data_IF_808719049059
#
_entry.id   IF_808719049059
#
_cell.length_a   1.000
_cell.length_b   1.000
_cell.length_c   1.000
_cell.angle_alpha   90.00
_cell.angle_beta   90.00
_cell.angle_gamma   90.00
#
_symmetry.space_group_name_H-M   'P 1'
#
loop_
_entity.id
_entity.type
_entity.pdbx_description
1 polymer ?
#
# COMPACT_ATOMS: atom_id res chain seq x y z
N UNK A 1 -6.76 -8.61 -21.31
CA UNK A 1 -6.81 -7.09 -20.47
C UNK A 1 -8.61 -7.05 -20.19
N UNK A 2 -8.66 -7.95 -19.04
CA UNK A 2 -9.71 -8.07 -18.01
C UNK A 2 -9.45 -6.69 -17.26
N UNK A 3 -11.20 -6.10 -17.46
CA UNK A 3 -11.71 -5.40 -16.32
C UNK A 3 -12.29 -5.77 -15.08
N UNK A 4 -12.01 -6.69 -15.05
CA UNK A 4 -13.03 -7.65 -13.58
C UNK A 4 -11.22 -7.36 -12.37
N UNK A 5 -12.48 -7.52 -11.17
CA UNK A 5 -11.93 -7.49 -10.17
C UNK A 5 -10.86 -8.87 -9.45
N UNK A 6 -9.97 -8.76 -8.90
CA UNK A 6 -9.40 -9.74 -8.38
C UNK A 6 -9.92 -10.99 -7.33
N UNK A 7 -10.26 -11.65 -7.91
CA UNK A 7 -11.27 -12.82 -7.18
C UNK A 7 -10.48 -12.45 -5.40
N UNK A 8 -11.31 -13.21 -4.63
CA UNK A 8 -10.79 -13.23 -2.87
C UNK A 8 -9.74 -14.32 -2.96
N UNK A 9 -9.40 -15.70 -3.71
CA UNK A 9 -8.46 -16.42 -4.22
C UNK A 9 -6.95 -15.00 -4.33
N UNK A 10 -6.93 -14.51 -5.19
CA UNK A 10 -5.96 -13.88 -5.47
C UNK A 10 -5.85 -12.85 -5.02
N UNK A 11 -6.47 -12.07 -4.50
CA UNK A 11 -6.45 -11.15 -3.10
C UNK A 11 -5.53 -11.89 -1.73
N UNK A 12 -6.09 -13.23 -1.84
CA UNK A 12 -4.98 -14.01 -0.40
C UNK A 12 -4.10 -14.07 -1.16
N UNK A 13 -3.85 -14.33 -2.32
CA UNK A 13 -2.25 -14.75 -2.45
C UNK A 13 -1.24 -14.05 -2.70
N UNK A 14 -1.72 -12.32 -2.39
CA UNK A 14 -1.22 -11.33 -2.06
C UNK A 14 -0.79 -10.99 -0.78
N UNK A 15 -2.13 -11.38 0.36
CA UNK A 15 -1.59 -11.44 1.35
C UNK A 15 -0.74 -11.98 2.09
N UNK A 16 -0.69 -13.65 1.68
CA UNK A 16 0.20 -14.63 1.93
C UNK A 16 1.40 -14.19 2.03
N UNK A 17 1.87 -13.50 0.21
CA UNK A 17 2.89 -12.86 0.46
C UNK A 17 3.51 -12.22 0.79
N UNK A 18 2.84 -10.61 1.17
CA UNK A 18 2.69 -9.90 2.52
C UNK A 18 3.19 -10.46 3.35
N UNK A 19 2.61 -11.54 3.97
CA UNK A 19 2.98 -11.62 5.51
C UNK A 19 4.17 -12.58 5.31
N UNK A 20 4.59 -13.34 4.43
CA UNK A 20 5.78 -14.07 4.33
C UNK A 20 7.21 -13.41 4.16
N UNK A 21 6.71 -11.74 3.91
CA UNK A 21 8.16 -10.56 3.56
C UNK A 21 8.11 -10.66 5.33
N UNK A 22 7.21 -10.52 6.37
CA UNK A 22 7.11 -9.68 7.48
C UNK A 22 8.73 -10.23 8.18
N UNK A 23 8.85 -11.75 8.64
CA UNK A 23 10.12 -11.60 8.81
C UNK A 23 11.38 -11.38 8.23
N UNK A 24 11.74 -11.02 7.15
CA UNK A 24 12.61 -10.60 6.46
C UNK A 24 13.23 -9.19 7.04
N UNK A 25 11.29 -8.72 6.80
CA UNK A 25 11.87 -7.17 7.56
C UNK A 25 12.75 -7.03 8.85
N UNK A 26 12.04 -7.80 9.41
CA UNK A 26 12.79 -7.93 11.27
C UNK A 26 14.45 -7.86 10.78
N UNK A 27 14.96 -8.73 9.94
CA UNK A 27 16.11 -8.73 9.89
C UNK A 27 16.83 -7.97 9.16
N UNK A 28 16.03 -6.82 8.69
CA UNK A 28 16.88 -5.59 8.00
C UNK A 28 16.51 -5.88 6.66
N UNK A 29 17.56 -7.27 6.08
CA UNK A 29 17.74 -7.38 4.66
C UNK A 29 16.08 -7.38 4.01
N UNK A 30 15.29 -7.59 4.47
CA UNK A 30 13.63 -7.63 3.74
C UNK A 30 13.48 -6.09 3.16
N UNK A 31 13.42 -4.99 4.14
CA UNK A 31 13.43 -3.77 4.25
C UNK A 31 13.63 -2.95 2.97
N UNK A 32 14.64 -3.25 2.19
CA UNK A 32 14.87 -2.53 0.57
C UNK A 32 13.84 -3.18 -0.41
N UNK A 33 13.56 -4.79 -0.62
CA UNK A 33 12.99 -5.43 -1.59
C UNK A 33 11.86 -4.94 -0.89
N UNK A 34 11.53 -4.57 0.54
CA UNK A 34 9.78 -4.25 0.39
C UNK A 34 9.38 -2.65 0.04
N UNK A 35 10.68 -1.51 0.35
CA UNK A 35 10.49 -0.59 -0.09
C UNK A 35 9.92 -0.51 -1.64
N UNK A 36 10.81 -0.99 -2.86
CA UNK A 36 10.15 -1.18 -4.12
C UNK A 36 8.66 -1.80 -4.37
N UNK A 37 8.63 -2.57 -3.62
CA UNK A 37 7.11 -2.85 -3.75
C UNK A 37 6.02 -1.84 -3.21
N UNK A 38 6.19 -1.25 -2.57
CA UNK A 38 5.41 -0.21 -1.21
C UNK A 38 5.69 1.16 -2.46
N UNK A 39 6.93 1.09 -2.99
CA UNK A 39 6.88 2.36 -4.26
C UNK A 39 6.20 2.47 -5.04
N UNK A 40 6.23 1.20 -5.90
CA UNK A 40 5.56 0.83 -6.90
C UNK A 40 4.28 0.84 -6.50
N UNK A 41 3.53 0.40 -6.02
CA UNK A 41 2.43 -0.08 -5.30
C UNK A 41 2.01 1.99 -5.25
N UNK A 42 2.37 2.58 -4.67
CA UNK A 42 2.01 4.05 -4.04
C UNK A 42 2.13 5.15 -5.97
N UNK A 43 2.92 4.42 -6.37
CA UNK A 43 3.70 5.29 -8.00
C UNK A 43 2.07 4.44 -8.90
N UNK A 44 2.22 3.54 -8.85
CA UNK A 44 0.89 2.88 -9.62
C UNK A 44 -0.10 3.78 -9.33
N UNK A 45 -0.84 3.99 -8.32
CA UNK A 45 -2.18 4.07 -7.61
C UNK A 45 -2.03 5.37 -7.70
N UNK A 46 -0.82 6.44 -7.83
CA UNK A 46 -0.77 8.07 -8.26
C UNK A 46 -0.90 7.92 -9.51
N UNK A 47 -0.63 8.00 -10.46
CA UNK A 47 -0.10 7.70 -11.94
C UNK A 47 -1.05 6.34 -12.88
N UNK A 48 -2.16 5.87 -12.41
CA UNK A 48 -3.07 5.07 -12.57
C UNK A 48 -2.14 4.21 -13.76
N UNK A 49 -0.71 3.55 -13.72
CA UNK A 49 -0.01 2.94 -14.73
C UNK A 49 0.45 1.96 -13.75
N UNK A 50 0.27 0.47 -14.28
CA UNK A 50 1.03 -0.94 -13.84
C UNK A 50 2.48 -0.81 -13.92
N UNK A 51 2.82 0.23 -15.01
CA UNK A 51 4.68 -0.35 -15.29
C UNK A 51 5.20 0.37 -13.87
N UNK A 52 5.12 0.80 -13.12
CA UNK A 52 5.52 1.18 -11.58
C UNK A 52 5.55 -0.31 -11.07
N UNK A 53 4.29 -1.12 -11.18
CA UNK A 53 4.68 -2.49 -10.19
C UNK A 53 5.65 -3.42 -10.91
N UNK A 54 5.17 -3.30 -12.11
CA UNK A 54 6.57 -4.19 -13.11
C UNK A 54 8.08 -3.76 -12.60
N UNK A 55 7.66 -2.75 -12.62
CA UNK A 55 9.71 -1.74 -12.67
C UNK A 55 9.73 -2.23 -11.49
N UNK A 56 8.67 -1.73 -9.88
CA UNK A 56 9.37 -2.38 -8.58
C UNK A 56 9.53 -3.73 -8.37
N UNK A 57 9.03 -4.65 -9.21
CA UNK A 57 8.81 -6.15 -9.03
C UNK A 57 10.44 -6.36 -9.92
N UNK A 58 10.89 -5.91 -10.88
CA UNK A 58 12.51 -5.70 -11.55
C UNK A 58 13.38 -5.38 -10.89
N UNK A 59 13.74 -4.48 -10.05
CA UNK A 59 14.54 -3.66 -8.61
C UNK A 59 14.55 -5.06 -7.71
N UNK A 60 13.16 -5.05 -7.62
CA UNK A 60 13.06 -6.29 -6.11
C UNK A 60 13.63 -7.62 -6.70
N UNK A 61 13.51 -7.93 -7.74
CA UNK A 61 14.05 -9.11 -8.22
C UNK A 61 15.83 -9.09 -8.67
N UNK A 62 15.98 -7.83 -9.33
CA UNK A 62 17.62 -7.91 -8.94
C UNK A 62 18.39 -7.62 -8.12
N UNK A 63 17.65 -6.43 -6.55
CA UNK A 63 18.06 -6.97 -5.20
C UNK A 63 18.38 -8.10 -4.69
N UNK A 64 16.79 -9.41 -4.64
CA UNK A 64 17.29 -10.18 -4.59
C UNK A 64 18.16 -11.17 -5.02
N UNK A 65 18.48 -11.47 -6.58
CA UNK A 65 19.35 -11.87 -7.55
C UNK A 65 21.16 -11.79 -6.55
N UNK A 66 21.18 -10.32 -6.37
CA UNK A 66 22.55 -9.59 -5.95
C UNK A 66 22.65 -10.12 -4.22
N UNK A 67 22.05 -10.09 -3.79
CA UNK A 67 21.88 -11.58 -2.60
C UNK A 67 22.51 -13.06 -2.87
N UNK A 68 21.55 -13.65 -3.79
CA UNK A 68 21.50 -14.90 -4.22
C UNK A 68 22.72 -15.27 -4.62
N UNK A 69 23.81 -13.76 -5.65
CA UNK A 69 25.11 -14.15 -5.85
C UNK A 69 25.99 -14.28 -4.89
N UNK A 70 26.19 -13.14 -4.01
CA UNK A 70 26.55 -12.91 -2.78
C UNK A 70 26.52 -14.63 -1.47
N UNK A 71 25.33 -14.90 -1.64
CA UNK A 71 24.91 -16.27 -0.93
C UNK A 71 25.98 -17.63 -2.03
N UNK A 72 25.71 -17.33 -2.73
CA UNK A 72 26.32 -18.39 -3.86
C UNK A 72 28.26 -18.35 -3.64
N UNK A 73 28.79 -16.96 -3.78
CA UNK A 73 29.92 -16.87 -3.35
C UNK A 73 30.46 -17.41 -2.07
N UNK A 74 29.80 -16.77 -0.35
CA UNK A 74 30.22 -17.58 0.21
C UNK A 74 30.02 -19.11 0.15
N UNK A 75 28.80 -19.71 -0.37
CA UNK A 75 28.50 -21.17 -0.32
C UNK A 75 29.76 -22.15 -0.72
N UNK A 76 30.19 -21.00 -2.49
CA UNK A 76 31.59 -21.53 -3.06
C UNK A 76 33.03 -21.60 -2.55
N UNK A 77 33.01 -20.20 -1.33
CA UNK A 77 34.28 -20.41 -0.62
C UNK A 77 34.36 -21.65 0.63
N UNK A 78 32.99 -21.55 1.41
CA UNK A 78 33.21 -22.59 2.30
C UNK A 78 33.08 -23.70 1.97
N UNK A 79 32.92 -24.43 0.69
CA UNK A 79 32.92 -25.64 -0.27
C UNK A 79 34.61 -25.98 -0.12
N UNK A 80 35.14 -25.08 -0.20
CA UNK A 80 36.45 -25.26 -0.40
C UNK A 80 37.38 -25.73 0.87
N UNK A 81 36.83 -25.69 2.06
CA UNK A 81 36.98 -26.08 3.33
C UNK A 81 36.97 -27.08 3.87
N UNK A 82 35.56 -27.38 2.86
CA UNK A 82 34.79 -29.33 3.55
C UNK A 82 36.27 -30.56 3.43
N UNK A 83 36.80 -29.92 2.59
CA UNK A 83 37.90 -30.91 2.28
C UNK A 83 39.58 -30.82 3.33
N UNK A 84 39.27 -30.06 4.22
CA UNK A 84 40.10 -29.81 5.19
C UNK A 84 40.37 -31.26 6.06
N UNK A 85 41.62 -31.52 6.45
CA UNK A 85 42.18 -32.72 7.44
C UNK A 85 41.53 -32.19 8.60
N UNK A 86 42.22 -31.53 9.53
CA UNK A 86 41.78 -30.92 10.80
C UNK A 86 40.08 -30.03 10.46
N UNK A 87 39.27 -30.88 11.82
CA UNK A 87 37.73 -30.13 11.89
C UNK A 87 37.79 -28.71 12.17
N UNK A 88 38.67 -28.32 12.94
CA UNK A 88 38.77 -26.71 13.47
C UNK A 88 38.98 -25.70 11.96
N UNK A 89 38.97 -26.42 10.99
CA UNK A 89 39.55 -25.87 9.76
C UNK A 89 38.29 -26.29 8.39
N UNK A 90 37.35 -26.60 9.49
CA UNK A 90 36.18 -27.29 8.03
C UNK A 90 35.28 -25.94 8.28
N UNK A 91 34.57 -25.15 7.69
CA UNK A 91 33.67 -23.84 7.44
C UNK A 91 32.11 -24.84 7.41
N UNK A 92 31.72 -25.96 7.93
CA UNK A 92 30.65 -26.84 6.97
C UNK A 92 29.32 -26.03 8.01
N UNK A 93 29.15 -25.38 8.67
CA UNK A 93 27.92 -24.27 9.30
C UNK A 93 28.16 -23.61 8.92
N UNK A 94 28.93 -22.86 7.89
CA UNK A 94 29.03 -21.38 7.51
C UNK A 94 28.66 -21.76 5.85
N UNK A 95 29.29 -22.95 5.05
CA UNK A 95 28.73 -23.86 4.25
C UNK A 95 27.26 -23.73 4.15
N UNK A 96 26.28 -24.76 5.42
CA UNK A 96 25.24 -24.83 5.24
C UNK A 96 24.34 -23.63 5.07
N UNK A 97 24.86 -22.39 6.15
CA UNK A 97 23.90 -21.46 6.30
C UNK A 97 23.59 -20.66 4.76
N UNK A 98 25.08 -20.75 4.08
CA UNK A 98 25.32 -19.81 2.83
C UNK A 98 24.50 -20.56 2.04
N UNK A 99 24.07 -21.73 2.01
CA UNK A 99 23.07 -22.23 1.18
C UNK A 99 21.50 -22.38 1.45
N UNK A 100 21.50 -21.91 3.17
CA UNK A 100 20.14 -21.84 3.46
C UNK A 100 19.78 -20.41 2.97
N UNK A 101 20.83 -19.41 2.79
CA UNK A 101 20.62 -17.77 2.55
C UNK A 101 20.09 -18.01 0.68
N UNK A 102 20.74 -19.50 0.30
CA UNK A 102 20.69 -18.93 -1.30
C UNK A 102 19.59 -19.44 -1.85
N UNK A 103 18.82 -20.99 -0.72
CA UNK A 103 17.38 -21.46 -1.11
C UNK A 103 16.51 -20.18 -0.82
N UNK A 104 16.19 -19.20 0.43
CA UNK A 104 15.49 -18.13 0.81
C UNK A 104 15.76 -17.39 -0.52
N UNK A 105 16.28 -16.75 -0.47
CA UNK A 105 16.43 -16.17 -1.61
C UNK A 105 15.92 -16.44 -3.40
N UNK A 106 16.10 -17.73 -3.53
CA UNK A 106 15.31 -18.16 -4.77
C UNK A 106 13.39 -18.36 -4.25
N UNK A 107 13.32 -19.11 -3.03
CA UNK A 107 12.32 -18.91 -2.55
C UNK A 107 11.49 -17.87 -3.23
N UNK A 108 11.66 -16.36 -2.22
CA UNK A 108 11.42 -15.40 -2.74
C UNK A 108 10.96 -14.78 -3.78
N UNK A 109 12.14 -15.07 -5.28
CA UNK A 109 11.81 -14.86 -6.11
C UNK A 109 10.66 -15.34 -6.79
N UNK A 110 10.69 -16.93 -6.20
CA UNK A 110 8.99 -17.43 -6.70
C UNK A 110 7.84 -16.28 -6.31
N UNK A 111 7.73 -16.39 -5.17
CA UNK A 111 6.60 -15.76 -3.95
C UNK A 111 6.31 -14.38 -4.63
N UNK A 112 7.36 -13.58 -5.17
CA UNK A 112 6.72 -12.20 -5.59
C UNK A 112 6.48 -12.34 -7.22
N UNK A 113 6.91 -13.60 -8.13
CA UNK A 113 6.25 -13.73 -9.43
C UNK A 113 4.99 -14.62 -9.56
N UNK A 114 4.45 -15.22 -7.86
CA UNK A 114 3.88 -16.07 -8.20
C UNK A 114 1.90 -15.86 -7.42
N UNK A 115 2.78 -15.21 -5.93
CA UNK A 115 1.52 -14.69 -4.97
C UNK A 115 1.62 -13.20 -5.42
N UNK A 116 2.06 -12.22 -5.90
CA UNK A 116 2.44 -10.89 -5.86
C UNK A 116 2.02 -10.50 -7.10
N UNK A 117 2.93 -10.25 -8.19
CA UNK A 117 3.34 -10.24 -9.61
C UNK A 117 1.65 -10.83 -10.52
N UNK A 118 1.61 -12.42 -10.65
CA UNK A 118 0.77 -12.98 -11.12
C UNK A 118 -0.55 -12.15 -11.17
N UNK A 119 -1.15 -12.55 -10.17
CA UNK A 119 -2.37 -11.88 -9.75
C UNK A 119 -2.55 -10.67 -10.00
N UNK A 120 -1.60 -9.71 -10.51
CA UNK A 120 -1.72 -8.55 -10.30
C UNK A 120 -1.16 -8.32 -12.07
N UNK A 121 -0.86 -8.75 -12.18
CA UNK A 121 -0.71 -8.95 -14.25
C UNK A 121 -1.32 -9.36 -14.75
N UNK A 122 -2.74 -9.86 -14.34
CA UNK A 122 -3.95 -11.00 -14.69
C UNK A 122 -5.10 -10.01 -14.87
N UNK A 123 -5.15 -8.54 -14.40
CA UNK A 123 -6.10 -7.65 -13.84
C UNK A 123 -5.25 -6.01 -13.86
N UNK A 124 -4.42 -5.99 -14.86
CA UNK A 124 -3.70 -4.83 -15.16
C UNK A 124 -4.69 -3.46 -15.27
N UNK A 125 -5.94 -3.69 -15.99
CA UNK A 125 -6.57 -2.48 -16.14
C UNK A 125 -7.30 -2.30 -15.15
N UNK A 126 -7.89 -3.12 -13.91
CA UNK A 126 -8.78 -2.85 -13.00
C UNK A 126 -7.50 -2.20 -11.58
N UNK A 127 -6.27 -2.88 -11.56
CA UNK A 127 -5.78 -2.82 -10.69
C UNK A 127 -5.38 -1.75 -10.67
N UNK A 128 -4.86 -1.03 -11.92
CA UNK A 128 -4.46 0.43 -12.26
C UNK A 128 -5.01 1.34 -11.23
N UNK A 129 -6.57 1.57 -12.04
CA UNK A 129 -7.59 2.32 -11.89
C UNK A 129 -8.76 2.09 -10.56
N UNK A 130 -8.20 1.03 -10.21
CA UNK A 130 -9.46 0.76 -8.75
C UNK A 130 -8.53 0.46 -7.61
N UNK A 131 -7.53 -0.07 -7.76
CA UNK A 131 -6.54 -0.47 -6.72
C UNK A 131 -6.63 -2.30 -6.48
N UNK A 132 -5.97 -2.34 -5.60
CA UNK A 132 -5.68 -3.89 -5.62
C UNK A 132 -6.35 -4.53 -4.75
N UNK A 133 -7.19 -4.28 -3.84
CA UNK A 133 -7.92 -4.97 -2.94
C UNK A 133 -9.34 -4.17 -2.79
N UNK A 134 -9.64 -3.38 -4.35
CA UNK A 134 -11.08 -3.55 -4.57
C UNK A 134 -11.91 -3.93 -5.27
N UNK A 135 -13.48 -4.29 -5.00
CA UNK A 135 -14.08 -5.18 -5.62
C UNK A 135 -15.16 -4.50 -6.27
N UNK A 136 -15.25 -2.96 -6.36
CA UNK A 136 -16.45 -1.93 -7.24
C UNK A 136 -15.74 -1.12 -7.65
N UNK A 137 -15.75 -0.56 -8.76
CA UNK A 137 -14.99 0.49 -9.37
C UNK A 137 -14.95 1.40 -8.79
N UNK A 138 -13.75 2.50 -8.66
CA UNK A 138 -13.48 3.76 -8.17
C UNK A 138 -14.89 5.02 -8.77
N UNK A 139 -15.59 5.64 -8.11
CA UNK A 139 -16.70 6.35 -8.25
C UNK A 139 -15.99 7.90 -8.56
N UNK A 140 -15.61 8.20 -9.65
CA UNK A 140 -14.99 9.22 -10.20
C UNK A 140 -15.96 10.83 -9.46
N UNK A 141 -15.46 10.80 -8.38
CA UNK A 141 -15.75 11.70 -7.75
C UNK A 141 -15.24 12.82 -8.60
N UNK A 142 -15.54 13.95 -9.59
CA UNK A 142 -14.85 14.84 -9.74
C UNK A 142 -14.80 16.02 -8.67
N UNK A 143 -13.55 16.24 -9.32
CA UNK A 143 -13.16 17.57 -8.23
C UNK A 143 -11.98 17.14 -7.02
N UNK A 144 -11.03 17.77 -7.31
CA UNK A 144 -10.12 17.83 -6.06
C UNK A 144 -10.36 17.76 -4.44
N UNK A 145 -10.78 17.40 -3.84
CA UNK A 145 -10.47 17.34 -2.32
C UNK A 145 -10.54 16.45 -1.30
N UNK A 146 -9.55 16.65 0.03
CA UNK A 146 -9.34 15.95 0.90
C UNK A 146 -10.20 14.58 0.92
N UNK A 147 -10.09 13.35 0.73
CA UNK A 147 -11.26 12.51 1.12
C UNK A 147 -10.15 11.48 1.00
N UNK A 148 -9.03 11.38 2.21
CA UNK A 148 -8.71 10.22 3.31
C UNK A 148 -8.54 10.59 4.32
N UNK A 149 -10.09 11.07 5.30
CA UNK A 149 -9.95 11.52 6.30
C UNK A 149 -11.30 10.59 7.01
N UNK A 150 -10.86 9.62 7.53
CA UNK A 150 -11.74 8.34 8.42
C UNK A 150 -12.81 9.13 8.09
N UNK A 151 -13.76 7.52 8.67
CA UNK A 151 -15.08 7.47 8.90
C UNK A 151 -15.16 7.54 10.88
N UNK A 152 -14.77 8.72 11.25
CA UNK A 152 -14.85 8.41 12.49
C UNK A 152 -15.49 10.61 12.95
N UNK A 153 -16.80 10.68 12.48
CA UNK A 153 -17.04 12.43 12.48
C UNK A 153 -18.76 12.19 12.12
N UNK A 154 -19.34 11.23 12.28
CA UNK A 154 -20.70 10.86 12.46
C UNK A 154 -21.70 12.07 12.58
N UNK A 155 -21.29 13.03 13.69
CA UNK A 155 -22.41 14.01 14.18
C UNK A 155 -22.42 15.68 14.04
N UNK A 156 -21.04 15.70 12.88
CA UNK A 156 -21.05 17.37 13.14
C UNK A 156 -21.29 17.89 11.79
N UNK A 157 -21.80 17.27 10.74
CA UNK A 157 -21.71 18.54 9.37
C UNK A 157 -23.50 18.47 9.39
N UNK A 158 -24.55 18.57 10.35
CA UNK A 158 -25.94 19.35 10.14
C UNK A 158 -25.74 20.57 11.18
N UNK A 159 -24.88 20.85 11.73
CA UNK A 159 -24.51 22.12 12.41
C UNK A 159 -23.79 22.95 11.88
N UNK A 160 -23.33 22.81 10.96
CA UNK A 160 -22.41 23.92 10.16
C UNK A 160 -23.00 25.12 9.00
N UNK A 161 -24.62 24.56 8.72
CA UNK A 161 -25.46 25.40 8.47
C UNK A 161 -26.22 25.81 8.85
N UNK A 162 -26.36 25.69 10.25
CA UNK A 162 -27.42 26.51 11.50
C UNK A 162 -27.02 27.79 11.71
N UNK A 163 -25.06 27.69 12.27
CA UNK A 163 -24.83 28.89 12.52
C UNK A 163 -24.28 29.85 11.88
N UNK A 164 -23.81 29.54 10.28
CA UNK A 164 -23.40 30.33 9.12
C UNK A 164 -24.69 30.95 8.79
N UNK A 165 -26.07 30.22 8.43
CA UNK A 165 -27.03 31.11 8.41
C UNK A 165 -27.65 32.29 9.68
N UNK A 166 -27.62 31.83 10.60
CA UNK A 166 -27.68 32.83 11.38
C UNK A 166 -26.56 33.94 11.88
N UNK A 167 -25.13 33.91 11.40
CA UNK A 167 -24.43 34.68 10.91
C UNK A 167 -24.33 35.75 9.94
N UNK A 168 -25.11 34.88 8.89
CA UNK A 168 -25.74 36.02 7.88
C UNK A 168 -26.83 36.83 7.74
N UNK A 169 -27.72 35.90 8.77
CA UNK A 169 -29.09 36.98 9.14
C UNK A 169 -28.90 38.18 10.31
N UNK A 170 -27.39 38.04 10.85
CA UNK A 170 -26.93 39.12 11.66
C UNK A 170 -26.49 40.34 11.09
N UNK A 171 -25.68 39.93 10.32
CA UNK A 171 -25.13 40.78 9.02
C UNK A 171 -26.21 41.58 8.61
N UNK A 172 -27.30 41.27 8.30
CA UNK A 172 -28.20 41.74 7.22
C UNK A 172 -28.87 42.49 8.30
N UNK A 173 -29.24 42.36 9.55
CA UNK A 173 -29.71 42.91 10.30
C UNK A 173 -28.52 44.15 11.09
N UNK A 174 -27.61 44.38 11.43
CA UNK A 174 -26.41 45.43 11.74
C UNK A 174 -26.31 46.05 10.09
N UNK A 175 -26.30 45.81 9.12
CA UNK A 175 -26.32 46.63 8.14
C UNK A 175 -27.75 47.57 7.60
N UNK A 176 -28.88 46.98 8.47
CA UNK A 176 -29.74 47.67 8.43
C UNK A 176 -31.37 47.19 7.35
N UNK A 177 -30.59 46.48 6.36
CA UNK A 177 -31.42 45.38 5.54
C UNK A 177 -32.74 44.75 6.13
N UNK A 178 -33.07 44.27 7.68
CA UNK A 178 -34.09 43.32 7.97
C UNK A 178 -34.27 44.22 9.04
N UNK A 179 -35.23 44.29 9.77
CA UNK A 179 -35.89 44.73 11.27
C UNK A 179 -35.44 43.74 12.33
N UNK A 180 -35.50 43.64 13.69
CA UNK A 180 -35.36 43.08 14.76
C UNK A 180 -36.34 41.56 14.62
N UNK A 181 -37.35 42.06 14.61
CA UNK A 181 -38.02 41.46 14.50
C UNK A 181 -38.61 40.32 13.94
N UNK A 182 -38.03 40.42 12.26
CA UNK A 182 -37.53 39.58 11.15
C UNK A 182 -36.40 38.82 11.56
N UNK A 183 -35.34 39.44 12.24
CA UNK A 183 -34.28 38.69 12.35
C UNK A 183 -34.61 37.52 13.60
N UNK A 184 -35.41 38.08 14.72
CA UNK A 184 -35.83 37.09 15.49
C UNK A 184 -37.00 35.41 15.27
N UNK A 185 -37.39 36.20 13.88
CA UNK A 185 -38.70 35.34 13.05
C UNK A 185 -37.45 34.03 12.85
N UNK A 186 -36.71 34.49 11.52
CA UNK A 186 -35.60 33.50 11.52
C UNK A 186 -34.91 33.29 12.46
N UNK A 187 -34.05 33.38 13.02
CA UNK A 187 -33.60 32.74 13.95
C UNK A 187 -34.41 31.82 15.06
N UNK A 188 -35.75 32.09 14.91
CA UNK A 188 -36.34 30.95 15.70
C UNK A 188 -36.98 29.71 15.13
N UNK A 189 -37.15 30.04 13.38
CA UNK A 189 -37.13 29.24 12.24
C UNK A 189 -36.15 28.42 12.35
N UNK A 190 -35.09 28.86 12.55
CA UNK A 190 -33.41 28.15 12.23
C UNK A 190 -32.91 27.34 13.37
N UNK A 191 -33.15 27.66 14.77
CA UNK A 191 -33.30 26.88 16.02
C UNK A 191 -34.22 26.05 15.99
N UNK A 192 -35.50 25.70 15.25
CA UNK A 192 -36.44 24.44 15.16
C UNK A 192 -36.13 23.41 13.88
N UNK A 193 -35.05 24.09 13.06
CA UNK A 193 -34.69 23.05 12.23
C UNK A 193 -33.02 22.37 12.51
N UNK A 194 -32.46 22.82 12.91
CA UNK A 194 -31.49 21.80 13.60
C UNK A 194 -31.60 20.72 15.31
#
# INVERSE_FOLDING_TARGET
>A
MSAKPLSSAEQSKIMIFVLAMLPTIFFIVGIIPALFLIFGTFMMKKNNDFSHIETAVRNYKCYVFLALGVAALFAMYYATTLGAKDRYDRDGAEFIISLAFAGIAIIYILLVNKLFLSPLASHTDWVANNGIFTNKPKKITLQGGFEDIDIIKGERLKSFSVADELIKWAKLKEDGHISEQEFNDARKKLLQRG
#
